data_IF_602838574236
#
_entry.id   IF_602838574236
#
_cell.length_a   1.000
_cell.length_b   1.000
_cell.length_c   1.000
_cell.angle_alpha   90.00
_cell.angle_beta   90.00
_cell.angle_gamma   90.00
#
_symmetry.space_group_name_H-M   'P 1'
#
loop_
_entity.id
_entity.type
_entity.pdbx_description
1 polymer ?
#
# COMPACT_ATOMS: atom_id res chain seq x y z
N UNK A 1 13.34 -7.07 2.40
CA UNK A 1 12.18 -8.10 2.82
C UNK A 1 10.53 -6.87 2.57
N UNK A 2 10.81 -6.11 3.37
CA UNK A 2 10.02 -4.95 3.05
C UNK A 2 9.54 -4.16 2.20
N UNK A 3 10.55 -3.95 1.36
CA UNK A 3 10.83 -3.28 -0.37
C UNK A 3 9.93 -4.35 -1.18
N UNK A 4 10.12 -6.19 -1.37
CA UNK A 4 9.11 -6.74 -2.01
C UNK A 4 7.51 -7.04 -1.69
N UNK A 5 7.18 -6.78 -0.54
CA UNK A 5 5.77 -6.46 -0.28
C UNK A 5 5.28 -5.48 -0.77
N UNK A 6 6.32 -4.01 -0.60
CA UNK A 6 5.36 -2.73 -0.98
C UNK A 6 5.81 -2.64 -2.52
N UNK A 7 6.47 -3.56 -3.16
CA UNK A 7 6.53 -3.57 -4.19
C UNK A 7 5.17 -4.43 -4.94
N UNK A 8 4.86 -5.32 -4.25
CA UNK A 8 3.48 -6.02 -4.73
C UNK A 8 2.27 -5.27 -4.86
N UNK A 9 2.27 -4.84 -3.51
CA UNK A 9 1.06 -3.57 -3.42
C UNK A 9 1.02 -2.53 -4.47
N UNK A 10 2.50 -1.89 -4.55
CA UNK A 10 2.72 -1.15 -5.27
C UNK A 10 2.10 -1.42 -7.17
N UNK A 11 1.95 -2.53 -7.57
CA UNK A 11 1.78 -3.00 -8.65
C UNK A 11 0.46 -2.70 -9.22
N UNK A 12 -0.63 -2.67 -8.43
CA UNK A 12 -1.53 -1.91 -8.21
C UNK A 12 -1.85 -0.45 -8.66
N UNK A 13 -0.93 0.28 -8.31
CA UNK A 13 -0.74 1.63 -7.84
C UNK A 13 0.13 2.14 -9.46
N UNK A 14 -0.38 1.80 -10.68
CA UNK A 14 0.35 2.00 -11.86
C UNK A 14 0.53 3.77 -11.40
N UNK A 15 1.38 4.42 -12.34
CA UNK A 15 1.38 5.99 -12.34
C UNK A 15 0.84 6.16 -12.64
N UNK A 16 -0.23 6.74 -11.87
CA UNK A 16 -1.45 7.88 -13.05
C UNK A 16 -0.79 8.59 -13.81
N UNK A 17 -0.44 8.36 -14.75
CA UNK A 17 0.70 9.51 -15.73
C UNK A 17 -0.53 10.33 -16.52
N UNK A 18 -1.80 9.81 -16.71
CA UNK A 18 -2.86 11.09 -17.53
C UNK A 18 -4.07 11.05 -17.03
N UNK A 19 -4.79 10.32 -16.02
CA UNK A 19 -6.07 9.78 -16.23
C UNK A 19 -6.80 10.02 -15.36
N UNK A 20 -6.36 11.34 -14.28
CA UNK A 20 -7.02 11.90 -13.61
C UNK A 20 -7.32 13.14 -13.28
N UNK A 21 -8.00 14.09 -14.56
CA UNK A 21 -7.90 15.11 -14.10
C UNK A 21 -8.36 15.98 -12.83
N UNK A 22 -7.45 16.42 -12.16
CA UNK A 22 -7.39 16.74 -11.00
C UNK A 22 -8.40 17.45 -10.82
N UNK A 23 -9.70 16.61 -9.63
CA UNK A 23 -11.26 17.15 -9.49
C UNK A 23 -10.21 18.68 -9.25
N UNK A 24 -10.79 19.63 -8.93
CA UNK A 24 -10.46 21.12 -8.32
C UNK A 24 -10.36 21.40 -7.27
N UNK A 25 -11.03 20.81 -6.38
CA UNK A 25 -10.32 19.95 -4.65
C UNK A 25 -9.05 19.48 -4.37
N UNK A 26 -8.70 18.24 -5.32
CA UNK A 26 -7.62 17.89 -5.45
C UNK A 26 -6.31 18.59 -5.79
N UNK A 27 -6.74 19.63 -6.45
CA UNK A 27 -5.17 20.59 -6.68
C UNK A 27 -4.86 21.64 -6.29
N UNK A 28 -6.24 21.87 -5.49
CA UNK A 28 -5.53 22.90 -4.01
C UNK A 28 -5.34 22.22 -3.10
N UNK A 29 -5.70 20.78 -2.77
CA UNK A 29 -5.55 20.17 -1.75
C UNK A 29 -3.79 19.72 -2.10
N UNK A 30 -3.29 19.34 -3.45
CA UNK A 30 -2.15 19.23 -3.65
C UNK A 30 -1.14 20.75 -3.34
N UNK A 31 -1.74 21.70 -4.03
CA UNK A 31 -1.35 23.29 -3.34
C UNK A 31 -0.85 23.37 -2.32
N UNK A 32 -2.06 22.99 -1.33
CA UNK A 32 -1.76 23.25 -0.01
C UNK A 32 -0.99 22.68 0.56
N UNK A 33 -0.45 21.50 0.52
CA UNK A 33 0.74 20.34 0.23
C UNK A 33 1.67 20.98 0.35
N UNK A 34 2.25 21.39 -0.99
CA UNK A 34 3.41 21.85 -1.14
C UNK A 34 3.63 23.33 -0.77
N UNK A 35 2.97 23.97 -0.30
CA UNK A 35 2.29 25.55 0.49
C UNK A 35 3.30 25.06 2.07
N UNK A 36 2.49 23.81 2.29
CA UNK A 36 2.95 23.68 3.94
C UNK A 36 4.29 23.06 4.22
N UNK A 37 5.63 23.19 2.85
CA UNK A 37 6.56 22.62 3.06
C UNK A 37 7.54 23.81 4.46
N UNK A 38 8.29 23.23 5.05
CA UNK A 38 8.99 24.21 5.90
C UNK A 38 10.16 23.26 6.30
N UNK A 39 11.23 23.88 6.97
CA UNK A 39 12.38 23.09 7.26
C UNK A 39 12.38 23.69 9.14
N UNK A 40 11.90 22.52 10.02
CA UNK A 40 12.09 22.91 11.31
C UNK A 40 12.93 22.21 11.93
N UNK A 41 13.76 22.54 12.41
CA UNK A 41 14.88 22.22 13.87
C UNK A 41 15.63 20.85 12.43
N UNK A 42 16.31 21.46 11.72
CA UNK A 42 16.59 20.57 10.57
C UNK A 42 15.82 19.31 9.37
N UNK A 43 14.51 19.79 9.95
CA UNK A 43 13.42 18.38 10.03
C UNK A 43 12.50 18.98 8.49
N UNK A 44 12.69 17.96 7.16
CA UNK A 44 11.29 18.69 6.62
C UNK A 44 10.16 18.24 7.41
N UNK A 45 8.97 19.57 7.05
CA UNK A 45 8.04 19.20 7.73
C UNK A 45 6.89 19.84 6.68
N UNK A 46 6.15 18.93 6.73
CA UNK A 46 4.39 19.10 5.78
C UNK A 46 3.29 18.76 6.32
N UNK A 47 2.37 19.42 5.87
CA UNK A 47 0.64 18.99 6.73
C UNK A 47 0.48 18.26 5.82
N UNK A 48 -0.25 17.06 6.56
CA UNK A 48 -0.68 15.86 5.94
C UNK A 48 -2.02 16.35 4.59
N UNK A 49 -1.75 16.41 3.77
CA UNK A 49 -2.94 16.59 3.00
C UNK A 49 -3.91 15.72 3.23
N UNK A 50 -5.30 16.44 3.63
CA UNK A 50 -6.23 16.36 4.79
C UNK A 50 -7.75 16.65 3.57
N UNK A 51 -8.64 15.87 3.21
CA UNK A 51 -10.13 15.95 2.79
C UNK A 51 -10.95 16.15 4.07
N UNK A 52 -11.56 17.61 4.33
CA UNK A 52 -12.42 17.75 5.51
C UNK A 52 -14.01 16.94 5.30
N UNK A 53 -14.36 16.78 4.10
CA UNK A 53 -15.08 15.72 3.61
C UNK A 53 -15.28 14.69 3.96
N UNK A 54 -14.04 14.02 3.89
CA UNK A 54 -13.50 12.41 4.65
C UNK A 54 -13.96 12.32 5.80
N UNK A 55 -15.06 12.16 6.17
CA UNK A 55 -15.23 11.46 7.65
C UNK A 55 -14.50 9.73 7.79
N UNK A 56 -13.54 9.97 8.57
CA UNK A 56 -13.16 8.41 8.79
C UNK A 56 -14.12 7.81 9.73
N UNK A 57 -15.44 6.85 8.68
CA UNK A 57 -15.43 5.83 9.56
C UNK A 57 -14.92 4.89 10.72
N UNK A 58 -15.69 4.64 11.51
CA UNK A 58 -14.66 3.55 12.73
C UNK A 58 -14.89 2.62 11.77
N UNK A 59 -15.18 1.81 11.12
CA UNK A 59 -14.67 0.52 10.21
C UNK A 59 -14.86 1.13 8.73
N UNK A 60 -13.46 0.72 7.99
CA UNK A 60 -13.37 0.87 6.86
C UNK A 60 -13.64 -0.54 5.86
N UNK A 61 -14.30 -1.53 6.62
CA UNK A 61 -14.15 -2.79 6.43
C UNK A 61 -14.70 -2.62 4.59
N UNK A 62 -16.08 -2.17 4.22
CA UNK A 62 -16.41 -1.83 3.11
C UNK A 62 -15.33 -1.97 1.62
N UNK A 63 -14.31 -0.80 2.04
CA UNK A 63 -13.30 0.09 1.33
C UNK A 63 -11.80 -1.27 1.68
N UNK A 64 -12.18 -2.28 2.51
CA UNK A 64 -11.06 -2.81 2.19
C UNK A 64 -11.62 -4.30 1.84
N UNK A 65 -12.65 -5.22 1.74
CA UNK A 65 -13.44 -6.08 1.12
C UNK A 65 -13.12 -5.06 -0.76
N UNK A 66 -13.57 -4.29 -1.26
CA UNK A 66 -13.46 -3.83 -2.32
C UNK A 66 -12.37 -3.87 -3.02
N UNK A 67 -11.07 -3.45 -2.42
CA UNK A 67 -9.56 -2.91 -2.51
C UNK A 67 -8.97 -4.73 -2.82
N UNK A 68 -9.58 -5.82 -1.83
CA UNK A 68 -9.49 -6.94 -1.68
C UNK A 68 -9.51 -7.61 -2.59
N UNK A 69 -11.05 -7.46 -3.22
CA UNK A 69 -11.64 -8.58 -4.54
C UNK A 69 -11.10 -7.98 -5.99
N UNK A 70 -10.78 -6.23 -5.90
CA UNK A 70 -10.16 -5.75 -6.49
C UNK A 70 -8.65 -6.19 -7.24
N UNK A 71 -7.80 -6.63 -6.20
CA UNK A 71 -6.70 -7.12 -6.16
C UNK A 71 -6.39 -8.67 -6.49
N UNK A 72 -6.91 -9.13 -5.53
CA UNK A 72 -7.69 -10.68 -6.34
C UNK A 72 -7.79 -10.94 -7.44
N UNK A 73 -9.27 -10.36 -8.08
CA UNK A 73 -8.95 -10.21 -9.61
C UNK A 73 -8.12 -9.94 -10.29
N UNK A 74 -7.25 -8.88 -10.20
CA UNK A 74 -6.01 -8.20 -10.82
C UNK A 74 -4.88 -9.42 -10.67
N UNK A 75 -5.01 -10.26 -9.78
CA UNK A 75 -3.64 -10.93 -9.65
C UNK A 75 -4.39 -12.10 -10.20
N UNK A 76 -5.03 -12.71 -10.85
CA UNK A 76 -5.82 -13.85 -11.45
C UNK A 76 -5.83 -13.70 -12.82
N UNK A 77 -5.77 -12.61 -13.05
CA UNK A 77 -5.85 -11.97 -14.66
C UNK A 77 -4.30 -12.35 -15.49
N UNK A 78 -3.93 -12.28 -14.40
CA UNK A 78 -2.16 -12.15 -14.83
C UNK A 78 -0.95 -13.31 -13.91
N UNK A 79 -0.81 -14.02 -15.22
CA UNK A 79 0.01 -15.39 -14.72
C UNK A 79 1.02 -15.42 -13.90
N UNK A 80 2.06 -14.73 -14.53
CA UNK A 80 2.81 -14.15 -14.03
C UNK A 80 3.21 -13.92 -12.82
N UNK A 81 2.38 -12.81 -12.36
CA UNK A 81 2.52 -12.06 -10.96
C UNK A 81 1.50 -13.19 -10.17
N UNK A 82 0.57 -14.16 -10.76
CA UNK A 82 -0.02 -15.35 -9.73
C UNK A 82 1.08 -16.11 -9.41
N UNK A 83 1.99 -16.23 -10.39
CA UNK A 83 2.92 -17.67 -10.19
C UNK A 83 4.35 -16.78 -9.11
N UNK A 84 4.57 -15.73 -9.42
CA UNK A 84 5.42 -14.93 -8.44
C UNK A 84 4.90 -14.50 -7.15
N UNK A 85 3.75 -14.14 -6.92
CA UNK A 85 2.82 -14.13 -5.64
C UNK A 85 2.63 -15.49 -5.18
N UNK A 86 2.49 -16.63 -5.48
CA UNK A 86 2.39 -18.07 -5.04
C UNK A 86 3.49 -18.57 -4.52
N UNK A 87 4.88 -18.00 -4.60
CA UNK A 87 5.94 -18.44 -4.93
C UNK A 87 6.47 -17.75 -3.59
N UNK A 88 6.22 -16.70 -3.21
CA UNK A 88 6.26 -15.58 -2.25
C UNK A 88 6.00 -16.49 -1.30
N UNK A 89 4.42 -16.59 -1.22
CA UNK A 89 3.84 -16.77 -0.03
C UNK A 89 4.31 -17.97 0.28
N UNK A 90 4.72 -19.20 -0.54
CA UNK A 90 5.37 -20.35 -0.46
C UNK A 90 6.97 -20.36 0.49
N UNK A 91 7.85 -19.75 0.08
CA UNK A 91 8.98 -19.21 0.90
C UNK A 91 8.73 -18.40 1.94
N UNK A 92 7.80 -17.81 2.16
CA UNK A 92 7.21 -16.93 4.00
C UNK A 92 6.60 -18.32 4.64
N UNK A 93 6.08 -19.14 4.53
CA UNK A 93 5.27 -20.18 5.02
C UNK A 93 6.33 -21.27 5.47
N UNK A 94 7.44 -21.58 4.40
CA UNK A 94 8.58 -22.53 5.10
C UNK A 94 9.33 -21.51 5.98
N UNK A 95 9.52 -20.58 5.76
CA UNK A 95 10.59 -19.45 6.53
C UNK A 95 10.03 -19.66 7.39
N UNK A 96 8.85 -19.34 8.26
CA UNK A 96 7.86 -19.23 9.17
C UNK A 96 7.76 -21.07 9.74
N UNK A 97 8.13 -22.06 9.56
CA UNK A 97 8.01 -23.34 9.42
C UNK A 97 9.41 -23.91 10.20
N UNK A 98 10.20 -23.66 9.31
CA UNK A 98 11.65 -23.63 9.94
C UNK A 98 12.18 -22.71 10.74
N UNK A 99 11.51 -21.84 11.44
CA UNK A 99 11.90 -20.76 12.59
C UNK A 99 11.24 -21.48 13.90
N UNK A 100 9.75 -22.04 13.61
CA UNK A 100 9.08 -22.59 14.40
C UNK A 100 9.76 -24.10 15.43
N UNK A 101 10.50 -25.01 13.74
CA UNK A 101 11.44 -26.22 13.88
C UNK A 101 12.67 -25.74 15.18
N UNK A 102 13.51 -24.89 14.54
CA UNK A 102 14.56 -24.09 15.56
C UNK A 102 14.46 -23.56 16.78
N UNK A 103 12.70 -23.24 17.60
CA UNK A 103 12.90 -22.77 18.57
C UNK A 103 12.00 -23.76 19.05
N UNK A 104 11.72 -25.17 18.68
CA UNK A 104 11.52 -26.54 19.34
C UNK A 104 13.02 -27.33 20.01
N UNK A 105 13.71 -27.03 18.90
CA UNK A 105 15.44 -27.52 19.37
C UNK A 105 16.16 -27.05 20.37
N UNK A 106 15.64 -25.50 20.82
CA UNK A 106 16.54 -25.10 21.92
C UNK A 106 15.88 -24.59 23.20
N UNK A 107 15.25 -26.00 23.35
CA UNK A 107 14.77 -26.28 24.68
C UNK A 107 14.89 -27.73 25.40
#
# INVERSE_FOLDING_TARGET
>A
MVRNFWNLESIGMQPIQEKLRLSTHNAELLTNFHQSFKIIDGRRVVHLPWKPEVKLTSSNYDTTIHRFNSCTRRIHANTELKQKYAKQMQDSIDRKTSRRRLKRYTK
#
